data_IF_065427435027
#
_entry.id   IF_065427435027
#
_cell.length_a   1.000
_cell.length_b   1.000
_cell.length_c   1.000
_cell.angle_alpha   90.00
_cell.angle_beta   90.00
_cell.angle_gamma   90.00
#
_symmetry.space_group_name_H-M   'P 1'
#
loop_
_entity.id
_entity.type
_entity.pdbx_description
1 polymer ?
#
# COMPACT_ATOMS: atom_id res chain seq x y z
N UNK A 1 5.19 -5.01 5.76
CA UNK A 1 4.07 -4.69 6.56
C UNK A 1 3.92 -5.81 6.91
N UNK A 2 3.78 -7.08 7.15
CA UNK A 2 3.17 -8.26 7.83
C UNK A 2 4.34 -7.99 9.28
N UNK A 3 5.12 -7.62 9.59
CA UNK A 3 6.50 -7.60 10.50
C UNK A 3 5.65 -5.94 11.39
N UNK A 4 5.31 -5.13 10.57
CA UNK A 4 4.91 -3.94 11.20
C UNK A 4 3.23 -4.24 12.19
N UNK A 5 2.36 -5.02 11.52
CA UNK A 5 1.29 -5.68 11.76
C UNK A 5 1.31 -6.25 12.98
N UNK A 6 2.69 -7.05 13.53
CA UNK A 6 2.73 -7.62 14.56
C UNK A 6 3.58 -7.36 15.37
N UNK A 7 4.38 -6.05 15.24
CA UNK A 7 4.62 -4.93 16.08
C UNK A 7 4.76 -3.76 16.80
N UNK A 8 3.80 -3.18 15.99
CA UNK A 8 2.84 -2.03 16.25
C UNK A 8 2.06 -2.21 16.97
N UNK A 9 1.24 -1.30 18.09
CA UNK A 9 0.41 -1.91 18.66
C UNK A 9 -1.16 -1.42 17.47
N UNK A 10 -2.27 -1.77 17.07
CA UNK A 10 -2.78 -1.83 16.38
C UNK A 10 -3.64 0.03 16.27
N UNK A 11 -3.70 0.29 17.43
CA UNK A 11 -4.55 1.47 17.63
C UNK A 11 -3.82 2.75 17.12
N UNK A 12 -2.53 2.30 16.51
CA UNK A 12 -1.24 3.58 16.28
C UNK A 12 -1.42 3.67 14.40
N UNK A 13 -2.37 2.58 14.39
CA UNK A 13 -2.38 2.33 12.28
C UNK A 13 -3.73 2.64 12.32
N UNK A 14 -3.55 3.82 11.24
CA UNK A 14 -4.78 4.33 10.64
C UNK A 14 -5.84 3.35 9.90
N UNK A 15 -4.60 2.71 8.81
CA UNK A 15 -5.41 1.79 7.67
C UNK A 15 -3.96 1.00 6.93
N UNK A 16 -4.52 0.26 6.20
CA UNK A 16 -3.57 -0.89 5.63
C UNK A 16 -4.09 -0.39 3.91
N UNK A 17 -3.13 -0.18 2.96
CA UNK A 17 -3.61 -0.46 1.23
C UNK A 17 -2.29 -1.02 0.77
N UNK A 18 -2.80 -2.64 0.43
CA UNK A 18 -2.42 -3.48 -0.13
C UNK A 18 -3.23 -3.74 -1.64
N UNK A 19 -1.86 -4.01 -2.58
CA UNK A 19 -2.00 -4.76 -4.13
C UNK A 19 -0.96 -5.92 -3.92
N UNK A 20 -1.63 -6.72 -4.51
CA UNK A 20 -1.10 -8.01 -5.13
C UNK A 20 -2.01 -8.43 -6.60
N UNK A 21 -1.29 -9.35 -7.24
CA UNK A 21 -1.99 -9.88 -8.51
C UNK A 21 -3.73 -10.54 -7.82
N UNK A 22 -3.08 -11.63 -7.03
CA UNK A 22 -4.43 -12.22 -7.10
C UNK A 22 -4.05 -12.93 -5.24
N UNK A 23 -5.78 -13.19 -5.14
CA UNK A 23 -5.57 -13.96 -3.86
C UNK A 23 -4.80 -14.54 -3.58
N UNK A 24 -4.66 -15.66 -4.35
CA UNK A 24 -3.81 -16.72 -4.30
C UNK A 24 -1.91 -16.41 -4.07
N UNK A 25 -1.65 -15.23 -4.57
CA UNK A 25 -0.59 -14.99 -4.22
C UNK A 25 -0.12 -14.09 -2.90
N UNK A 26 -1.06 -13.81 -2.39
CA UNK A 26 -1.13 -12.56 -1.17
C UNK A 26 -0.25 -13.74 -0.34
N UNK A 27 0.91 -13.07 0.29
CA UNK A 27 1.20 -13.56 1.38
C UNK A 27 0.55 -13.34 2.54
N UNK A 28 0.58 -13.90 3.84
CA UNK A 28 -0.09 -13.39 4.94
C UNK A 28 -1.28 -12.98 4.68
N UNK A 29 -2.40 -13.50 3.85
CA UNK A 29 -3.53 -12.70 3.61
C UNK A 29 -4.31 -12.76 4.78
N UNK A 30 -4.82 -14.11 5.24
CA UNK A 30 -4.98 -14.47 6.91
C UNK A 30 -5.13 -13.12 7.71
N UNK A 31 -4.05 -12.88 7.89
CA UNK A 31 -3.60 -11.91 8.87
C UNK A 31 -3.98 -10.57 8.48
N UNK A 32 -3.83 -10.09 7.48
CA UNK A 32 -4.14 -9.11 6.85
C UNK A 32 -5.57 -8.50 6.87
N UNK A 33 -6.26 -9.49 6.22
CA UNK A 33 -7.79 -9.90 6.22
C UNK A 33 -8.27 -9.97 7.72
N UNK A 34 -7.61 -10.85 8.82
CA UNK A 34 -7.97 -10.49 10.12
C UNK A 34 -7.42 -9.15 10.93
N UNK A 35 -6.81 -8.68 10.54
CA UNK A 35 -6.99 -7.05 11.19
C UNK A 35 -8.53 -6.05 10.56
N UNK A 36 -9.62 -6.55 11.08
CA UNK A 36 -10.90 -6.32 11.04
C UNK A 36 -11.11 -5.11 11.65
N UNK A 37 -9.82 -5.09 12.27
CA UNK A 37 -10.11 -3.67 13.56
C UNK A 37 -9.50 -2.49 12.79
N UNK A 38 -9.10 -2.47 11.73
CA UNK A 38 -8.32 -1.73 10.65
C UNK A 38 -8.85 -1.50 9.55
N UNK A 39 -8.71 -0.03 8.66
CA UNK A 39 -9.18 0.04 7.43
C UNK A 39 -8.54 -0.28 6.49
N UNK A 40 -8.81 -1.96 6.39
CA UNK A 40 -7.68 -2.44 5.37
C UNK A 40 -8.37 -2.46 4.03
N UNK A 41 -7.81 -1.95 2.96
CA UNK A 41 -8.29 -2.57 1.63
C UNK A 41 -7.01 -2.83 0.89
N UNK A 42 -7.57 -3.85 0.66
CA UNK A 42 -6.50 -5.13 -0.25
C UNK A 42 -7.41 -4.95 -1.80
N UNK A 43 -6.49 -4.65 -2.97
CA UNK A 43 -6.96 -4.85 -4.44
C UNK A 43 -6.06 -5.51 -4.98
N UNK A 44 -6.45 -6.90 -5.85
CA UNK A 44 -6.12 -7.50 -6.38
C UNK A 44 -6.03 -7.03 -7.82
N UNK A 45 -4.92 -7.04 -8.80
CA UNK A 45 -4.69 -6.20 -10.03
C UNK A 45 -4.88 -7.60 -11.29
N UNK A 46 -5.17 -8.44 -11.11
CA UNK A 46 -5.64 -9.97 -11.91
C UNK A 46 -7.01 -10.05 -12.02
N UNK A 47 -7.69 -9.51 -10.99
CA UNK A 47 -9.08 -9.44 -10.85
C UNK A 47 -9.97 -8.20 -11.72
N UNK A 48 -10.98 -8.62 -12.54
CA UNK A 48 -11.97 -7.79 -13.20
C UNK A 48 -12.52 -6.79 -11.97
N UNK A 49 -13.14 -7.39 -10.99
CA UNK A 49 -13.76 -7.18 -10.40
C UNK A 49 -13.62 -5.97 -9.13
N UNK A 50 -11.89 -5.66 -8.99
CA UNK A 50 -11.32 -3.97 -9.06
C UNK A 50 -10.50 -3.29 -10.40
N UNK A 51 -11.02 -3.43 -11.77
CA UNK A 51 -10.49 -2.54 -12.28
C UNK A 51 -10.73 -1.56 -12.53
N UNK A 52 -11.77 -0.87 -11.89
CA UNK A 52 -11.36 0.80 -11.90
C UNK A 52 -10.90 1.13 -10.38
N UNK A 53 -10.52 0.49 -9.72
CA UNK A 53 -9.65 0.28 -8.34
C UNK A 53 -8.29 -0.06 -8.98
N UNK A 54 -7.77 0.22 -9.91
CA UNK A 54 -6.04 -0.95 -10.19
C UNK A 54 -5.04 0.93 -10.51
N UNK A 55 -6.32 1.98 -9.95
CA UNK A 55 -5.07 3.39 -10.10
C UNK A 55 -4.59 3.55 -8.84
N UNK A 56 -3.44 3.08 -8.81
CA UNK A 56 -2.78 3.40 -7.14
C UNK A 56 -2.56 4.90 -7.02
N UNK A 57 -2.87 5.85 -7.80
CA UNK A 57 -2.75 7.16 -7.57
C UNK A 57 -4.41 7.44 -6.51
N UNK A 58 -5.09 7.09 -7.53
CA UNK A 58 -6.58 7.31 -7.28
C UNK A 58 -6.80 6.64 -5.47
N UNK A 59 -6.11 5.23 -5.43
CA UNK A 59 -6.19 4.75 -3.97
C UNK A 59 -5.59 5.12 -3.01
N UNK A 60 -4.54 5.47 -2.89
CA UNK A 60 -3.25 6.25 -2.71
C UNK A 60 -3.99 7.48 -1.88
N UNK A 61 -4.67 8.43 -3.16
CA UNK A 61 -5.45 9.37 -2.50
C UNK A 61 -6.44 9.26 -1.40
N UNK A 62 -7.26 8.49 -1.60
CA UNK A 62 -8.28 8.08 -0.52
C UNK A 62 -7.44 7.78 0.70
N UNK A 63 -6.56 6.73 0.83
CA UNK A 63 -5.69 6.37 2.20
C UNK A 63 -5.28 7.68 2.83
N UNK A 64 -4.80 8.68 2.02
CA UNK A 64 -4.30 10.04 2.51
C UNK A 64 -5.20 10.60 3.40
N UNK A 65 -6.23 11.51 2.23
CA UNK A 65 -7.62 12.02 2.91
C UNK A 65 -7.97 11.40 4.03
N UNK A 66 -7.76 10.34 4.25
CA UNK A 66 -8.46 9.65 5.83
C UNK A 66 -7.28 9.42 6.69
N UNK A 67 -6.17 9.39 6.63
CA UNK A 67 -4.98 9.02 7.61
C UNK A 67 -4.57 10.32 8.13
N UNK A 68 -4.86 11.25 7.32
CA UNK A 68 -4.24 13.11 7.44
C UNK A 68 -2.55 13.29 6.94
N UNK A 69 -2.02 14.42 7.24
CA UNK A 69 -1.07 14.65 6.61
C UNK A 69 -0.01 14.86 7.34
N UNK A 70 -0.68 14.75 8.75
CA UNK A 70 0.49 14.03 9.80
C UNK A 70 1.03 12.77 10.33
N UNK A 71 0.29 12.02 9.22
CA UNK A 71 0.63 10.65 9.40
C UNK A 71 1.75 10.07 8.95
N UNK A 72 2.72 9.00 9.18
CA UNK A 72 3.96 8.52 8.83
C UNK A 72 3.11 6.99 7.92
N UNK A 73 3.89 7.44 6.83
CA UNK A 73 3.02 6.34 6.23
C UNK A 73 4.33 5.48 5.18
N UNK A 74 4.32 4.51 5.64
CA UNK A 74 5.36 3.21 5.43
C UNK A 74 4.95 2.39 3.88
N UNK A 75 5.73 2.45 2.92
CA UNK A 75 5.56 1.96 1.48
C UNK A 75 6.42 1.19 1.48
N UNK A 76 6.38 0.12 0.70
CA UNK A 76 7.34 -1.13 0.32
C UNK A 76 6.39 -1.60 -0.71
N UNK A 77 7.23 -1.77 -2.03
CA UNK A 77 6.97 -2.89 -3.24
C UNK A 77 8.38 -2.68 -4.32
N UNK A 78 7.39 -2.88 -5.27
CA UNK A 78 8.29 -2.30 -6.69
C UNK A 78 8.68 -0.83 -6.40
N UNK A 79 9.86 -0.15 -7.41
CA UNK A 79 10.11 1.07 -7.22
C UNK A 79 9.33 2.08 -8.03
N UNK A 80 8.93 1.28 -9.05
CA UNK A 80 7.61 2.18 -9.94
C UNK A 80 6.61 2.74 -9.00
N UNK A 81 6.16 1.52 -8.25
CA UNK A 81 4.59 1.01 -7.61
C UNK A 81 4.94 1.87 -6.22
N UNK A 82 6.12 2.69 -5.72
CA UNK A 82 6.55 3.32 -4.27
C UNK A 82 6.63 4.73 -5.20
N UNK A 83 7.08 4.67 -6.46
CA UNK A 83 7.33 7.00 -6.59
C UNK A 83 6.07 6.85 -6.78
N UNK A 84 5.26 6.01 -7.27
CA UNK A 84 4.03 6.50 -7.77
C UNK A 84 3.11 7.02 -6.30
N UNK A 85 3.07 6.18 -5.46
CA UNK A 85 2.71 6.08 -4.05
C UNK A 85 3.48 6.91 -3.33
N UNK A 86 4.65 7.43 -3.15
CA UNK A 86 5.40 8.85 -2.88
C UNK A 86 4.85 10.38 -3.20
N UNK A 87 5.06 9.74 -4.84
CA UNK A 87 4.77 11.58 -5.26
C UNK A 87 3.27 11.98 -4.76
N UNK A 88 2.23 11.37 -4.85
CA UNK A 88 0.97 10.84 -4.83
C UNK A 88 0.83 11.60 -3.33
N UNK A 89 1.92 11.02 -2.28
CA UNK A 89 1.04 11.57 -1.12
C UNK A 89 1.77 12.78 -0.43
N UNK A 90 2.97 13.28 -1.00
CA UNK A 90 4.09 14.18 -1.68
C UNK A 90 3.31 15.59 -1.94
N UNK A 91 2.20 15.28 -3.11
CA UNK A 91 1.70 16.48 -3.71
C UNK A 91 0.48 16.66 -2.72
N UNK A 92 0.04 16.02 -1.40
CA UNK A 92 -0.63 16.33 -0.52
C UNK A 92 -0.24 17.01 0.86
N UNK A 93 0.99 17.36 0.60
CA UNK A 93 1.89 18.04 1.39
C UNK A 93 2.01 17.08 2.31
N UNK A 94 2.29 15.58 2.57
CA UNK A 94 2.87 14.44 3.76
C UNK A 94 4.12 14.59 3.58
N UNK A 95 5.11 15.04 4.68
CA UNK A 95 6.23 14.89 4.89
C UNK A 95 6.92 13.53 5.32
N UNK A 96 5.99 12.76 6.41
CA UNK A 96 6.62 11.53 6.58
C UNK A 96 6.61 10.36 5.50
N UNK A 97 7.25 10.15 4.43
CA UNK A 97 7.25 9.00 3.72
C UNK A 97 8.11 7.94 3.65
N UNK A 98 7.97 7.03 4.32
CA UNK A 98 9.02 6.23 4.58
C UNK A 98 9.39 5.18 3.54
N UNK A 99 10.29 4.76 2.33
CA UNK A 99 9.83 3.97 1.60
C UNK A 99 11.02 2.64 1.68
N UNK A 100 10.58 1.67 1.85
CA UNK A 100 11.20 0.78 1.41
C UNK A 100 11.76 -0.33 0.62
N UNK A 101 12.48 -0.03 -0.32
CA UNK A 101 13.00 -0.85 -1.31
C UNK A 101 13.61 -2.38 -1.39
N UNK A 102 12.84 -3.38 -1.89
CA UNK A 102 13.24 -4.94 -1.73
C UNK A 102 14.03 -5.35 -2.76
N UNK A 103 15.71 -6.09 -2.94
CA UNK A 103 15.86 -6.23 -4.13
C UNK A 103 17.14 -5.42 -4.03
N UNK A 104 18.39 -5.95 -4.95
CA UNK A 104 20.08 -5.00 -5.23
C UNK A 104 19.72 -4.48 -6.62
N UNK A 105 18.44 -4.19 -7.63
CA UNK A 105 18.59 -4.44 -9.08
C UNK A 105 17.64 -3.00 -9.20
N UNK A 106 17.92 -2.04 -10.08
CA UNK A 106 17.23 -0.79 -10.03
C UNK A 106 16.08 -0.73 -11.35
N UNK A 107 15.91 -2.08 -11.31
CA UNK A 107 14.68 -3.14 -12.06
C UNK A 107 14.29 -4.00 -11.54
N UNK A 108 13.30 -3.86 -10.21
CA UNK A 108 12.22 -4.79 -10.27
C UNK A 108 10.82 -4.72 -10.88
N UNK A 109 10.65 -5.58 -11.85
CA UNK A 109 9.36 -5.12 -12.98
C UNK A 109 8.44 -5.18 -12.59
N UNK A 110 7.74 -4.10 -12.16
CA UNK A 110 6.15 -3.66 -11.59
C UNK A 110 5.10 -4.18 -12.29
N UNK A 111 4.84 -5.00 -11.81
CA UNK A 111 3.63 -5.61 -12.89
C UNK A 111 2.20 -4.39 -13.15
N UNK A 112 2.20 -3.47 -13.06
CA UNK A 112 1.19 -2.18 -13.02
C UNK A 112 1.96 -1.43 -14.12
N UNK A 113 1.21 -1.53 -15.32
CA UNK A 113 1.68 -0.96 -16.81
C UNK A 113 0.65 0.19 -16.88
N UNK A 114 0.75 1.38 -17.19
CA UNK A 114 0.13 2.92 -17.16
C UNK A 114 -1.60 2.44 -17.83
#
# INVERSE_FOLDING_TARGET
MYAFLNTVERKYIKGILHFDQSAERMAFRDAIEGATDLDTKIIFTGDERFAEQKDIETETNVLAIRAGIDADYYVCGPLPFMDVVKKTLQSHGIKNVFCHHFGTGTEPMCPFRR
#
